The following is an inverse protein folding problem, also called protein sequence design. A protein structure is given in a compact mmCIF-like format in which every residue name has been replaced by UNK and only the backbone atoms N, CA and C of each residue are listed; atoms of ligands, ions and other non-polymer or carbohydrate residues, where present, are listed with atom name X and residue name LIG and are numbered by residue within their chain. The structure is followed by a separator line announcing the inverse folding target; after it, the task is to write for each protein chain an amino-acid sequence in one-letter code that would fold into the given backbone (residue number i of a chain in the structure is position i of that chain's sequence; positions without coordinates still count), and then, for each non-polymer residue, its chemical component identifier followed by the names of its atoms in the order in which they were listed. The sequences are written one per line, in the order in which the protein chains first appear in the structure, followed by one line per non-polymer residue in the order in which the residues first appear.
data_IF_218326970475
#
_entry.id   IF_218326970475
#
_cell.length_a   1.000
_cell.length_b   1.000
_cell.length_c   1.000
_cell.angle_alpha   90.00
_cell.angle_beta   90.00
_cell.angle_gamma   90.00
#
_symmetry.space_group_name_H-M   'P 1'
#
loop_
_entity.id
_entity.type
_entity.pdbx_description
1 polymer ?
#
# COMPACT_ATOMS: atom_id res chain seq x y z
N UNK A 1 9.38 -1.30 -9.61
CA UNK A 1 9.50 -3.10 -9.81
C UNK A 1 9.09 -3.04 -11.62
N UNK A 2 8.82 -3.20 -12.03
CA UNK A 2 8.15 -3.26 -13.04
C UNK A 2 9.42 -2.64 -14.47
N UNK A 3 10.45 -1.46 -14.50
CA UNK A 3 10.87 -1.31 -15.02
C UNK A 3 12.19 -1.93 -14.69
N UNK A 4 12.59 -2.60 -13.43
CA UNK A 4 13.93 -3.36 -13.25
C UNK A 4 13.60 -5.07 -14.14
N UNK A 5 12.25 -4.65 -15.04
CA UNK A 5 11.93 -6.41 -15.52
C UNK A 5 11.84 -6.00 -17.19
N UNK A 6 12.20 -4.42 -17.53
CA UNK A 6 12.17 -3.65 -19.14
C UNK A 6 10.98 -3.79 -19.26
N UNK A 7 9.64 -3.76 -18.21
CA UNK A 7 8.22 -3.40 -18.76
C UNK A 7 7.98 -2.16 -18.81
N UNK A 8 7.84 -1.92 -20.16
CA UNK A 8 7.00 -0.35 -20.37
C UNK A 8 5.68 -0.34 -19.73
N UNK A 9 5.78 1.34 -18.85
CA UNK A 9 4.28 1.70 -17.72
C UNK A 9 4.17 3.25 -18.42
N UNK A 10 3.23 2.90 -18.50
CA UNK A 10 1.97 4.19 -18.29
C UNK A 10 1.76 4.60 -16.66
N UNK A 11 2.27 5.50 -16.10
CA UNK A 11 2.42 6.72 -14.89
C UNK A 11 0.81 7.52 -15.13
N UNK A 12 0.12 6.98 -14.36
CA UNK A 12 -1.92 7.96 -14.72
C UNK A 12 -1.86 8.41 -13.14
N UNK A 13 -1.70 9.77 -12.84
CA UNK A 13 -1.82 10.77 -11.84
C UNK A 13 -2.36 11.49 -12.49
N UNK A 14 -2.63 12.36 -11.39
CA UNK A 14 -3.02 14.16 -11.27
C UNK A 14 -1.43 14.76 -11.53
N UNK A 15 -1.58 15.62 -12.71
CA UNK A 15 -0.42 16.75 -12.30
C UNK A 15 0.19 16.64 -11.21
N UNK A 16 1.16 16.24 -11.30
CA UNK A 16 1.96 16.89 -9.96
C UNK A 16 3.89 16.86 -10.08
N UNK A 17 4.33 17.81 -10.92
CA UNK A 17 5.70 17.69 -10.95
C UNK A 17 6.53 17.56 -9.99
N UNK A 18 6.23 17.70 -8.77
CA UNK A 18 7.28 16.32 -8.12
C UNK A 18 7.35 15.50 -7.93
N UNK A 19 5.92 14.53 -8.21
CA UNK A 19 6.26 13.43 -8.33
C UNK A 19 6.55 12.79 -9.30
N UNK A 20 6.80 13.53 -10.77
CA UNK A 20 7.15 13.19 -12.05
C UNK A 20 9.08 13.29 -11.69
N UNK A 21 9.43 14.24 -10.77
CA UNK A 21 10.50 14.93 -10.95
C UNK A 21 11.26 14.04 -10.14
N UNK A 22 10.75 13.01 -8.82
CA UNK A 22 11.11 11.93 -7.95
C UNK A 22 11.44 10.81 -8.62
N UNK A 23 10.39 10.77 -9.63
CA UNK A 23 10.27 9.14 -10.53
C UNK A 23 11.11 9.32 -11.79
N UNK A 24 11.37 10.30 -12.26
CA UNK A 24 12.69 10.57 -12.76
C UNK A 24 14.10 10.60 -12.30
N UNK A 25 14.29 10.75 -11.26
CA UNK A 25 15.75 10.48 -10.37
C UNK A 25 15.31 8.99 -9.95
N UNK A 26 14.64 8.43 -9.48
CA UNK A 26 14.48 6.65 -8.88
C UNK A 26 14.53 6.42 -10.87
N UNK A 27 14.07 6.50 -11.74
CA UNK A 27 14.55 5.68 -12.90
C UNK A 27 15.77 5.95 -13.12
N UNK A 28 16.55 6.92 -12.85
CA UNK A 28 17.85 7.19 -13.56
C UNK A 28 18.69 6.33 -12.24
N UNK A 29 18.65 6.63 -10.85
CA UNK A 29 18.94 5.61 -9.56
C UNK A 29 19.13 4.21 -10.05
N UNK A 30 18.40 3.39 -10.60
CA UNK A 30 18.10 2.07 -11.31
C UNK A 30 19.36 1.74 -12.52
N UNK A 31 19.09 2.69 -13.28
CA UNK A 31 20.06 2.51 -13.98
C UNK A 31 18.84 1.93 -15.57
N UNK A 32 17.76 2.74 -15.42
CA UNK A 32 17.11 1.86 -16.15
C UNK A 32 16.87 3.23 -17.57
N UNK A 33 15.89 2.94 -18.83
CA UNK A 33 15.71 4.10 -20.13
C UNK A 33 14.78 4.87 -19.51
N UNK A 34 14.18 6.02 -19.26
CA UNK A 34 13.30 7.08 -19.55
C UNK A 34 12.49 6.49 -20.46
N UNK A 35 12.19 5.99 -21.82
CA UNK A 35 11.46 5.81 -23.19
C UNK A 35 10.64 4.61 -22.43
N UNK A 36 11.20 3.85 -21.88
CA UNK A 36 9.77 3.14 -21.11
C UNK A 36 9.21 3.35 -20.21
N UNK A 37 8.85 4.78 -19.92
CA UNK A 37 8.06 5.52 -18.94
C UNK A 37 7.08 6.34 -19.81
N UNK A 38 5.67 6.56 -20.02
CA UNK A 38 4.71 7.31 -20.24
C UNK A 38 4.25 8.13 -18.95
N UNK A 39 3.65 9.08 -19.19
CA UNK A 39 2.99 10.27 -18.40
C UNK A 39 1.46 10.33 -18.77
N UNK A 40 0.43 10.06 -18.42
CA UNK A 40 -0.73 10.46 -18.44
C UNK A 40 -1.50 11.23 -17.26
N UNK A 41 -2.11 12.54 -17.59
CA UNK A 41 -2.83 13.44 -16.85
C UNK A 41 -4.02 12.34 -16.07
N UNK A 42 -4.63 12.11 -15.62
CA UNK A 42 -5.62 11.43 -14.98
C UNK A 42 -5.78 11.97 -13.83
N UNK A 43 -7.73 12.03 -13.51
CA UNK A 43 -8.56 12.42 -12.00
C UNK A 43 -9.24 10.92 -12.45
N UNK A 44 -8.57 9.98 -11.07
CA UNK A 44 -9.77 8.96 -11.05
C UNK A 44 -11.31 9.59 -11.70
N UNK A 45 -11.87 10.42 -10.44
CA UNK A 45 -13.46 11.05 -10.45
C UNK A 45 -13.73 11.26 -12.19
N UNK A 46 -12.94 11.39 -13.23
CA UNK A 46 -13.32 11.74 -14.54
C UNK A 46 -13.59 10.71 -15.63
N UNK A 47 -14.46 9.80 -15.30
CA UNK A 47 -14.63 8.54 -16.02
C UNK A 47 -14.46 8.75 -17.74
N UNK A 48 -14.56 9.78 -18.48
CA UNK A 48 -14.02 9.55 -19.98
C UNK A 48 -12.99 10.07 -20.10
N UNK A 49 -12.11 10.68 -19.45
CA UNK A 49 -10.63 10.49 -18.92
C UNK A 49 -10.17 9.01 -18.82
N UNK A 50 -10.46 8.39 -18.16
CA UNK A 50 -10.33 7.21 -17.52
C UNK A 50 -10.25 6.24 -18.95
N UNK A 51 -11.06 6.59 -19.89
CA UNK A 51 -11.57 5.84 -20.82
C UNK A 51 -10.64 6.26 -21.88
N UNK A 52 -10.51 7.49 -22.15
CA UNK A 52 -9.77 7.89 -23.44
C UNK A 52 -8.30 6.97 -22.95
N UNK A 53 -8.00 7.06 -21.84
CA UNK A 53 -6.43 6.14 -21.08
C UNK A 53 -6.39 5.29 -21.87
N UNK A 54 -7.29 4.17 -21.53
CA UNK A 54 -7.82 2.72 -21.74
C UNK A 54 -8.00 2.76 -22.94
N UNK A 55 -8.45 3.42 -23.92
CA UNK A 55 -8.50 3.72 -25.34
C UNK A 55 -7.41 3.66 -26.42
N UNK A 56 -6.98 5.02 -25.85
CA UNK A 56 -5.03 4.86 -26.39
C UNK A 56 -4.33 4.06 -26.54
N UNK A 57 -4.59 3.57 -24.98
CA UNK A 57 -3.38 2.52 -24.95
C UNK A 57 -3.91 1.21 -24.91
N UNK A 58 -3.03 -0.07 -25.92
CA UNK A 58 -3.02 -1.59 -25.62
C UNK A 58 -2.43 -2.11 -24.10
N UNK A 59 -3.16 -1.92 -22.80
CA UNK A 59 -2.58 -2.38 -21.45
C UNK A 59 -3.12 -3.70 -21.38
N UNK A 60 -2.08 -4.32 -20.98
CA UNK A 60 -2.25 -6.22 -20.51
C UNK A 60 -2.56 -5.71 -19.10
N UNK A 61 -2.22 -4.79 -18.23
CA UNK A 61 -2.66 -5.00 -16.93
C UNK A 61 -2.86 -4.12 -16.41
N UNK A 62 -3.46 -3.53 -15.35
CA UNK A 62 -3.57 -2.48 -14.71
C UNK A 62 -2.90 -2.56 -13.18
N UNK A 63 -2.71 -1.36 -12.59
CA UNK A 63 -2.13 -1.42 -10.88
C UNK A 63 -2.86 -0.02 -10.29
N UNK A 64 -4.06 -0.09 -9.88
CA UNK A 64 -4.69 0.92 -9.51
C UNK A 64 -4.27 1.04 -7.76
N UNK A 65 -3.71 2.15 -7.85
CA UNK A 65 -3.41 2.69 -6.45
C UNK A 65 -3.46 4.50 -6.09
N UNK A 66 -4.58 4.83 -7.13
CA UNK A 66 -5.13 6.19 -6.55
C UNK A 66 -6.25 6.07 -6.12
N UNK A 67 -6.02 6.64 -4.57
CA UNK A 67 -6.98 6.62 -3.60
C UNK A 67 -6.95 7.98 -2.55
N UNK A 68 -7.64 8.13 -2.28
CA UNK A 68 -7.94 9.36 -1.01
C UNK A 68 -7.94 8.94 0.27
N UNK A 69 -6.73 8.61 0.75
CA UNK A 69 -6.29 8.61 2.19
C UNK A 69 -6.42 9.67 3.78
N UNK A 70 -6.59 8.88 4.95
CA UNK A 70 -6.51 9.66 6.23
C UNK A 70 -7.94 10.30 5.93
N UNK A 71 -7.47 11.88 6.30
CA UNK A 71 -8.51 12.90 7.10
C UNK A 71 -9.72 13.01 6.09
N UNK A 72 -9.00 13.24 4.53
CA UNK A 72 -10.31 13.08 3.80
C UNK A 72 -11.45 12.48 4.00
N UNK A 73 -11.07 11.29 4.13
CA UNK A 73 -12.57 10.40 4.17
C UNK A 73 -13.32 10.12 5.23
N UNK A 74 -12.87 11.38 6.08
CA UNK A 74 -13.83 11.75 7.83
C UNK A 74 -14.26 13.06 7.24
N UNK A 75 -13.32 14.28 6.76
CA UNK A 75 -13.56 15.46 6.42
C UNK A 75 -14.39 16.13 5.43
N UNK A 76 -14.27 14.91 4.15
CA UNK A 76 -14.65 15.02 3.20
C UNK A 76 -14.95 13.96 2.26
N UNK A 77 -16.25 13.39 3.13
CA UNK A 77 -16.82 12.01 2.75
C UNK A 77 -17.24 12.33 1.32
N UNK A 78 -17.90 13.22 1.08
CA UNK A 78 -18.47 12.74 -0.33
C UNK A 78 -17.36 13.18 -1.73
N UNK A 79 -16.50 13.93 -1.25
CA UNK A 79 -15.30 14.02 -2.10
C UNK A 79 -14.48 12.66 -2.44
N UNK A 80 -14.14 11.78 -1.01
CA UNK A 80 -13.48 10.63 -0.72
C UNK A 80 -14.42 9.67 -1.48
N UNK A 81 -16.00 9.35 -1.31
CA UNK A 81 -16.64 8.58 -2.41
C UNK A 81 -16.38 8.89 -3.74
N UNK A 82 -16.80 9.83 -3.98
CA UNK A 82 -16.13 10.55 -5.58
C UNK A 82 -15.00 9.72 -6.10
N UNK A 83 -13.83 9.80 -5.07
CA UNK A 83 -12.23 9.29 -6.04
C UNK A 83 -12.05 7.73 -5.84
N UNK A 84 -12.82 7.32 -4.26
CA UNK A 84 -12.65 5.88 -3.45
C UNK A 84 -13.49 4.93 -4.47
N UNK A 85 -14.72 5.36 -4.35
CA UNK A 85 -16.38 4.30 -4.80
C UNK A 85 -16.09 4.44 -6.15
N UNK A 86 -16.74 5.72 -6.45
CA UNK A 86 -16.74 5.86 -8.09
C UNK A 86 -15.44 5.55 -8.91
N UNK A 87 -14.32 6.20 -8.56
CA UNK A 87 -13.35 5.93 -9.37
C UNK A 87 -12.62 4.55 -9.28
N UNK A 88 -12.93 3.68 -7.94
CA UNK A 88 -12.39 2.46 -8.31
C UNK A 88 -13.41 1.79 -9.06
N UNK A 89 -14.33 1.72 -9.22
CA UNK A 89 -15.42 1.10 -9.77
C UNK A 89 -15.43 2.02 -11.17
N UNK A 90 -15.09 2.91 -11.97
CA UNK A 90 -14.84 3.10 -13.07
C UNK A 90 -13.88 2.34 -13.43
N UNK A 91 -12.48 2.20 -13.01
CA UNK A 91 -12.05 1.42 -13.35
C UNK A 91 -12.34 -0.28 -13.39
N UNK A 92 -13.62 -0.87 -12.38
CA UNK A 92 -13.41 -2.17 -12.93
C UNK A 92 -14.17 -1.99 -14.42
N UNK A 93 -15.36 -1.20 -14.80
CA UNK A 93 -15.76 -1.14 -15.57
C UNK A 93 -15.01 -0.92 -17.15
N UNK A 94 -13.89 -0.28 -17.03
CA UNK A 94 -12.89 -0.28 -18.25
C UNK A 94 -11.88 -1.78 -18.08
N UNK A 95 -11.96 -2.45 -17.13
CA UNK A 95 -11.42 -4.09 -17.12
C UNK A 95 -12.13 -4.92 -17.90
N UNK A 96 -13.49 -4.72 -17.49
CA UNK A 96 -14.23 -5.25 -18.30
C UNK A 96 -14.45 -5.07 -19.78
N UNK A 97 -14.67 -3.49 -19.76
CA UNK A 97 -15.09 -3.09 -21.37
C UNK A 97 -13.99 -3.32 -22.77
N UNK A 98 -12.71 -3.27 -21.72
CA UNK A 98 -11.55 -3.34 -22.90
C UNK A 98 -10.57 -4.89 -22.59
N UNK A 99 -11.32 -5.79 -21.78
CA UNK A 99 -10.86 -7.31 -21.54
C UNK A 99 -9.40 -7.24 -21.62
N UNK A 100 -9.13 -6.10 -19.76
CA UNK A 100 -7.82 -6.13 -19.71
C UNK A 100 -7.68 -7.69 -18.99
N UNK A 101 -6.15 -8.02 -19.00
CA UNK A 101 -5.81 -9.42 -18.64
C UNK A 101 -5.64 -9.49 -16.69
N UNK A 102 -5.23 -8.34 -16.44
CA UNK A 102 -5.67 -8.45 -14.82
C UNK A 102 -5.64 -6.92 -14.34
N UNK A 103 -6.27 -6.72 -12.89
CA UNK A 103 -6.24 -5.94 -12.20
C UNK A 103 -5.62 -6.13 -11.14
N UNK A 104 -5.20 -5.07 -10.41
CA UNK A 104 -4.55 -5.58 -8.82
C UNK A 104 -4.81 -4.29 -8.08
N UNK A 105 -5.12 -4.23 -7.12
CA UNK A 105 -5.47 -2.73 -6.31
C UNK A 105 -5.09 -2.81 -5.03
N UNK A 106 -4.59 -1.87 -4.37
CA UNK A 106 -4.18 -2.10 -2.96
C UNK A 106 -5.56 -1.84 -1.72
N UNK A 107 -6.29 -2.65 -1.11
CA UNK A 107 -7.20 -2.34 -0.23
C UNK A 107 -6.40 -1.99 1.06
N UNK A 108 -6.32 -2.61 2.09
CA UNK A 108 -5.94 -2.03 3.81
C UNK A 108 -6.24 -3.28 4.48
N UNK A 109 -5.14 -3.36 5.79
CA UNK A 109 -5.79 -4.03 6.45
C UNK A 109 -6.87 -3.36 7.46
N UNK A 110 -6.94 -2.32 7.16
CA UNK A 110 -8.15 -1.18 8.17
C UNK A 110 -9.23 -2.38 8.03
N UNK A 111 -9.65 -3.05 6.86
CA UNK A 111 -11.17 -3.83 6.06
C UNK A 111 -11.38 -4.61 7.30
N UNK A 112 -10.18 -5.04 8.46
CA UNK A 112 -10.67 -5.75 9.43
C UNK A 112 -11.54 -4.49 10.54
N UNK A 113 -11.56 -3.84 10.68
CA UNK A 113 -12.27 -2.63 11.70
C UNK A 113 -12.69 -3.30 12.64
N UNK A 114 -11.37 -4.01 13.40
CA UNK A 114 -11.81 -4.60 14.77
C UNK A 114 -9.98 -4.37 15.11
N UNK A 115 -10.17 -4.01 16.65
CA UNK A 115 -8.83 -4.67 16.96
C UNK A 115 -8.90 -5.88 17.13
N UNK A 116 -7.00 -6.33 17.64
CA UNK A 116 -6.89 -7.85 17.62
C UNK A 116 -7.77 -8.62 18.40
N UNK A 117 -7.85 -8.21 19.58
CA UNK A 117 -8.61 -9.00 20.70
C UNK A 117 -9.70 -9.77 19.50
N UNK A 118 -10.39 -9.22 19.28
CA UNK A 118 -11.97 -9.93 18.00
C UNK A 118 -11.38 -10.71 17.83
N UNK A 119 -10.46 -11.17 17.27
CA UNK A 119 -9.99 -11.91 16.41
C UNK A 119 -8.96 -13.27 16.99
N UNK A 120 -8.47 -12.96 18.39
CA UNK A 120 -7.81 -13.98 19.48
C UNK A 120 -6.36 -13.46 18.90
N UNK A 121 -5.36 -14.29 19.43
CA UNK A 121 -4.02 -14.22 19.36
C UNK A 121 -3.36 -14.66 18.71
N UNK A 122 -4.02 -14.95 17.15
CA UNK A 122 -3.42 -15.52 15.80
C UNK A 122 -3.54 -14.36 14.87
N UNK A 123 -2.65 -14.65 13.93
CA UNK A 123 -2.41 -13.95 12.76
C UNK A 123 -3.87 -13.81 11.99
N UNK A 124 -4.48 -12.78 11.80
CA UNK A 124 -5.59 -12.49 10.26
C UNK A 124 -5.53 -12.78 9.64
N UNK A 125 -6.56 -13.70 9.01
CA UNK A 125 -6.67 -14.33 7.78
C UNK A 125 -7.12 -13.42 6.78
N UNK A 126 -7.02 -13.56 5.33
CA UNK A 126 -7.77 -12.97 4.55
C UNK A 126 -9.51 -13.85 4.65
N UNK A 127 -10.00 -14.66 5.23
CA UNK A 127 -11.22 -15.42 5.26
C UNK A 127 -12.08 -14.41 6.95
N UNK A 128 -11.13 -13.85 7.66
CA UNK A 128 -11.47 -12.99 8.86
C UNK A 128 -12.21 -11.61 8.38
N UNK A 129 -13.70 -11.49 9.11
CA UNK A 129 -13.99 -10.28 8.89
C UNK A 129 -14.76 -9.70 10.36
N UNK A 130 -14.64 -8.51 10.63
CA UNK A 130 -15.72 -7.92 12.00
C UNK A 130 -17.21 -7.48 11.39
N UNK A 131 -18.71 -7.13 11.99
CA UNK A 131 -19.05 -6.20 11.65
C UNK A 131 -19.01 -4.81 11.22
N UNK A 132 -19.19 -4.46 10.64
CA UNK A 132 -19.21 -3.06 10.18
C UNK A 132 -19.87 -1.87 10.94
N UNK A 133 -20.09 -2.13 12.66
CA UNK A 133 -19.82 -1.51 13.69
C UNK A 133 -18.74 -1.34 14.36
N UNK A 134 -17.89 -2.25 14.00
CA UNK A 134 -16.27 -2.39 14.71
C UNK A 134 -15.70 -1.47 14.05
N UNK A 135 -16.05 -0.91 13.05
CA UNK A 135 -14.97 0.05 12.01
C UNK A 135 -14.79 1.23 12.73
N UNK A 136 -13.77 1.61 12.33
CA UNK A 136 -13.53 3.18 13.16
C UNK A 136 -13.32 3.76 12.17
N UNK A 137 -12.70 3.31 10.83
CA UNK A 137 -12.57 4.35 10.05
C UNK A 137 -12.95 4.39 8.55
N UNK A 138 -14.11 5.32 8.02
CA UNK A 138 -14.67 5.86 7.02
C UNK A 138 -13.61 5.41 6.18
N UNK A 139 -12.61 5.35 5.50
CA UNK A 139 -11.46 4.62 5.27
C UNK A 139 -11.48 2.99 4.65
N UNK A 140 -11.18 2.43 6.06
CA UNK A 140 -11.47 0.90 5.86
C UNK A 140 -12.71 -0.02 5.72
N UNK A 141 -14.14 1.05 5.56
CA UNK A 141 -15.00 0.75 5.22
C UNK A 141 -15.22 1.16 3.80
N UNK A 142 -14.55 1.82 3.14
CA UNK A 142 -14.56 2.38 1.71
C UNK A 142 -13.66 1.11 0.65
N UNK A 143 -12.43 0.47 1.79
CA UNK A 143 -12.11 -0.25 1.18
C UNK A 143 -12.34 -1.58 1.38
N UNK A 144 -13.12 -1.94 1.85
CA UNK A 144 -14.13 -3.11 2.41
C UNK A 144 -15.24 -3.22 1.15
N UNK A 145 -15.72 -1.91 1.05
CA UNK A 145 -17.14 -1.90 -0.35
C UNK A 145 -16.07 -2.13 -1.52
N UNK A 146 -14.69 -1.36 -1.52
CA UNK A 146 -14.05 -1.96 -2.92
C UNK A 146 -14.08 -3.61 -3.29
N UNK A 147 -13.12 -4.08 -2.48
CA UNK A 147 -13.13 -5.63 -2.19
C UNK A 147 -14.54 -6.27 -2.50
N UNK A 148 -15.31 -6.12 -1.67
CA UNK A 148 -16.96 -6.50 -2.28
C UNK A 148 -17.37 -6.59 -3.24
N UNK A 149 -17.30 -5.14 -4.02
CA UNK A 149 -17.48 -4.78 -5.35
C UNK A 149 -16.84 -5.77 -6.60
N UNK A 150 -15.34 -5.64 -6.28
CA UNK A 150 -14.12 -6.22 -7.28
C UNK A 150 -14.88 -7.82 -7.06
N UNK A 151 -15.23 -8.71 -6.04
CA UNK A 151 -15.85 -10.06 -5.95
C UNK A 151 -17.28 -10.18 -7.21
N UNK A 152 -18.10 -8.92 -6.93
CA UNK A 152 -18.93 -8.78 -7.98
C UNK A 152 -19.30 -9.05 -9.31
N UNK A 153 -17.94 -8.65 -9.55
CA UNK A 153 -17.39 -7.90 -11.03
C UNK A 153 -16.40 -9.25 -11.35
N UNK A 154 -15.67 -9.99 -11.08
CA UNK A 154 -15.11 -10.95 -11.07
C UNK A 154 -16.13 -11.99 -11.39
N UNK A 155 -17.30 -12.32 -10.10
CA UNK A 155 -18.16 -12.99 -10.54
C UNK A 155 -19.43 -13.25 -11.69
N UNK A 156 -19.47 -11.95 -11.72
CA UNK A 156 -19.87 -11.52 -13.04
C UNK A 156 -19.90 -11.75 -14.41
N UNK A 157 -18.53 -11.15 -14.92
CA UNK A 157 -17.66 -10.98 -16.04
C UNK A 157 -16.47 -11.72 -16.25
N UNK A 158 -16.58 -12.74 -15.07
CA UNK A 158 -15.22 -13.57 -14.63
C UNK A 158 -13.55 -12.84 -15.56
N UNK A 159 -13.87 -11.90 -14.81
CA UNK A 159 -12.51 -10.84 -15.10
C UNK A 159 -11.77 -11.02 -13.99
N UNK A 160 -10.26 -10.98 -14.17
CA UNK A 160 -9.09 -11.48 -13.06
C UNK A 160 -8.96 -10.12 -12.58
N UNK A 161 -9.42 -9.74 -11.32
CA UNK A 161 -9.08 -8.79 -10.24
C UNK A 161 -8.30 -9.55 -8.99
N UNK A 162 -7.55 -9.18 -8.47
CA UNK A 162 -6.67 -8.86 -7.15
C UNK A 162 -6.44 -8.09 -6.48
N UNK A 163 -6.80 -8.29 -5.08
CA UNK A 163 -6.49 -6.81 -4.13
C UNK A 163 -5.46 -7.49 -3.04
N UNK A 164 -4.96 -6.39 -2.26
CA UNK A 164 -3.75 -6.73 -1.33
C UNK A 164 -4.23 -5.83 -0.25
N UNK A 165 -3.97 -6.30 0.83
CA UNK A 165 -4.32 -5.41 2.42
C UNK A 165 -2.68 -5.32 2.97
N UNK A 166 -1.84 -4.12 2.51
CA UNK A 166 -1.25 -3.82 3.40
C UNK A 166 -1.91 -3.66 4.23
N UNK A 167 -0.49 -3.94 5.64
CA UNK A 167 0.37 -3.40 6.50
C UNK A 167 0.52 -2.39 6.83
N UNK A 168 1.43 -1.90 7.72
CA UNK A 168 2.23 -0.45 7.90
C UNK A 168 3.20 -0.77 6.93
N UNK A 169 2.93 -0.29 5.68
CA UNK A 169 3.83 -0.21 4.72
C UNK A 169 5.22 1.50 5.32
N UNK A 170 6.65 0.82 5.03
CA UNK A 170 7.45 2.19 5.53
C UNK A 170 8.30 1.94 4.38
N UNK A 171 9.24 3.02 4.31
CA UNK A 171 10.33 3.51 3.31
C UNK A 171 10.10 4.81 3.05
N UNK A 172 11.07 5.22 2.37
CA UNK A 172 11.69 6.60 2.03
C UNK A 172 10.55 7.42 1.64
N UNK A 173 10.42 8.28 1.59
CA UNK A 173 9.85 9.49 0.67
C UNK A 173 7.80 9.41 1.11
N UNK A 174 7.58 8.63 2.17
CA UNK A 174 6.10 8.63 2.20
C UNK A 174 5.26 10.32 2.08
N UNK A 175 4.23 10.57 1.56
CA UNK A 175 3.32 11.99 1.44
C UNK A 175 2.10 11.50 1.00
N UNK A 176 1.51 12.90 2.44
CA UNK A 176 0.34 13.04 2.18
C UNK A 176 -0.48 11.98 2.55
N UNK A 177 0.05 11.50 4.20
CA UNK A 177 -0.27 10.38 5.12
C UNK A 177 -0.74 10.71 6.42
N UNK A 178 -1.68 10.51 6.86
CA UNK A 178 -1.83 10.32 8.58
C UNK A 178 -0.82 9.91 9.37
N UNK A 179 -0.27 8.53 8.75
CA UNK A 179 1.00 7.61 9.22
C UNK A 179 2.54 7.84 8.55
N UNK A 180 2.71 9.41 8.73
CA UNK A 180 4.30 10.01 8.34
C UNK A 180 5.05 9.38 9.58
N UNK A 181 4.97 9.15 10.74
CA UNK A 181 5.42 8.24 11.62
C UNK A 181 6.18 6.84 11.28
N UNK A 182 5.88 6.13 10.39
CA UNK A 182 6.25 4.79 8.97
C UNK A 182 7.33 5.30 8.63
N UNK A 183 7.70 6.61 8.14
CA UNK A 183 8.89 6.74 7.53
C UNK A 183 9.64 7.52 8.81
N UNK A 184 9.18 8.21 9.86
CA UNK A 184 10.35 9.24 10.61
C UNK A 184 10.74 8.57 11.54
N UNK A 185 10.25 7.60 12.10
CA UNK A 185 11.17 6.53 13.03
C UNK A 185 12.24 5.95 13.12
N UNK A 186 12.73 6.00 11.58
CA UNK A 186 14.20 5.83 10.77
C UNK A 186 14.88 6.99 10.64
N UNK A 187 14.04 7.79 9.49
CA UNK A 187 14.33 8.96 8.51
C UNK A 187 15.10 10.07 9.64
N UNK A 188 14.02 10.43 10.89
CA UNK A 188 14.53 11.52 11.41
C UNK A 188 16.07 11.35 12.23
N UNK A 189 16.00 9.95 13.13
CA UNK A 189 17.34 9.59 13.33
C UNK A 189 18.52 9.57 12.65
N UNK A 190 18.03 9.32 11.31
CA UNK A 190 19.49 8.39 9.87
C UNK A 190 19.98 10.38 9.63
N UNK A 191 18.91 11.49 10.31
CA UNK A 191 19.39 12.90 9.76
C UNK A 191 19.75 13.79 11.31
N UNK A 192 20.25 12.69 12.55
CA UNK A 192 20.18 12.98 13.32
C UNK A 192 18.82 14.04 14.71
N UNK A 193 17.96 13.56 14.05
CA UNK A 193 16.73 14.58 14.34
C UNK A 193 16.13 13.51 15.21
N UNK A 194 15.39 13.74 16.11
CA UNK A 194 14.60 12.97 17.24
C UNK A 194 13.07 12.58 16.44
N UNK A 195 12.82 11.18 16.87
CA UNK A 195 11.25 10.69 15.83
C UNK A 195 10.83 10.66 16.94
N UNK A 196 9.41 10.94 16.84
CA UNK A 196 8.23 10.96 17.96
C UNK A 196 7.04 9.99 17.56
N UNK A 197 6.97 9.02 17.77
CA UNK A 197 5.81 7.85 17.59
C UNK A 197 4.82 7.82 18.31
N UNK A 198 3.33 8.34 17.87
CA UNK A 198 1.96 8.10 18.54
C UNK A 198 0.92 7.24 18.95
N UNK A 199 2.49 6.32 19.72
CA UNK A 199 1.89 4.81 20.07
C UNK A 199 2.19 4.38 21.61
N UNK A 200 2.56 3.80 22.28
CA UNK A 200 2.86 3.09 23.12
C UNK A 200 3.76 1.68 22.41
N UNK A 201 5.01 1.62 23.39
CA UNK A 201 6.08 0.87 22.72
C UNK A 201 5.56 -0.79 22.82
N UNK A 202 4.48 -1.06 23.92
CA UNK A 202 3.46 -1.88 23.74
C UNK A 202 2.87 -2.68 22.59
N UNK A 203 2.66 -1.81 21.95
CA UNK A 203 1.52 -1.65 20.49
C UNK A 203 2.77 -2.46 19.66
N UNK A 204 1.50 -3.21 18.92
CA UNK A 204 2.00 -3.87 17.98
C UNK A 204 1.81 -3.98 16.26
N UNK A 205 2.32 -3.95 15.61
CA UNK A 205 1.88 -3.14 14.09
C UNK A 205 2.56 -4.80 13.19
N UNK A 206 1.91 -5.18 12.40
CA UNK A 206 2.89 -6.05 10.66
C UNK A 206 3.23 -4.84 10.50
N UNK A 207 4.78 -4.99 9.99
CA UNK A 207 5.11 -3.75 9.13
C UNK A 207 5.50 -4.39 7.84
N UNK A 208 5.67 -4.10 6.40
CA UNK A 208 5.97 -4.19 5.25
C UNK A 208 7.09 -3.07 4.47
N UNK A 209 8.63 -3.37 4.09
CA UNK A 209 9.22 -2.56 3.33
C UNK A 209 8.90 -2.28 1.76
N UNK A 210 8.63 -1.08 1.68
CA UNK A 210 7.99 0.03 0.42
C UNK A 210 7.94 -0.86 -1.08
N UNK A 211 9.71 -1.41 -1.23
CA UNK A 211 9.70 -2.34 -2.62
C UNK A 211 9.45 -3.66 -2.13
N UNK A 212 8.76 -3.91 -1.03
CA UNK A 212 8.58 -5.31 -1.07
C UNK A 212 7.37 -5.54 -0.91
N UNK A 213 6.30 -4.60 -0.59
CA UNK A 213 4.93 -4.46 -1.18
C UNK A 213 4.65 -3.92 -2.72
N UNK A 214 5.58 -3.26 -2.95
CA UNK A 214 5.52 -2.79 -4.72
C UNK A 214 5.90 -3.86 -5.45
N UNK A 215 6.73 -5.16 -5.25
CA UNK A 215 7.16 -6.75 -5.59
C UNK A 215 5.77 -7.32 -5.57
N UNK A 216 5.20 -7.32 -4.44
CA UNK A 216 4.02 -8.25 -4.18
C UNK A 216 2.93 -7.90 -5.61
N UNK A 217 2.75 -6.60 -5.68
CA UNK A 217 1.98 -6.00 -6.17
C UNK A 217 2.13 -6.10 -7.92
N UNK A 218 3.44 -5.95 -7.99
CA UNK A 218 4.00 -6.49 -9.92
C UNK A 218 3.77 -8.04 -9.92
N UNK A 219 4.76 -8.64 -8.83
CA UNK A 219 4.41 -10.29 -9.21
C UNK A 219 2.94 -10.93 -9.08
N UNK A 220 2.01 -10.10 -8.66
CA UNK A 220 0.57 -10.60 -8.78
C UNK A 220 -0.27 -9.68 -10.09
N UNK A 221 0.22 -8.82 -10.73
CA UNK A 221 0.44 -8.19 -11.68
C UNK A 221 0.45 -8.94 -12.80
N UNK A 222 1.80 -9.79 -12.75
CA UNK A 222 2.13 -10.50 -14.05
C UNK A 222 2.37 -12.02 -14.36
N UNK A 223 1.77 -12.40 -12.91
CA UNK A 223 1.21 -14.11 -12.69
C UNK A 223 0.10 -14.59 -14.02
N UNK A 224 0.40 -15.47 -14.59
CA UNK A 224 -0.71 -15.74 -15.83
C UNK A 224 -1.80 -16.19 -14.80
N UNK A 225 -2.01 -17.13 -13.74
CA UNK A 225 -3.19 -17.09 -13.00
C UNK A 225 -3.17 -16.77 -11.15
N UNK A 226 -4.11 -16.77 -11.60
CA UNK A 226 -4.01 -16.54 -9.52
C UNK A 226 -5.21 -17.58 -8.78
N UNK A 227 -5.10 -18.37 -7.83
CA UNK A 227 -5.34 -18.97 -7.07
C UNK A 227 -6.77 -18.28 -6.26
N UNK A 228 -6.66 -17.19 -6.08
CA UNK A 228 -7.39 -16.06 -5.18
C UNK A 228 -7.68 -14.54 -5.34
N UNK A 229 -8.18 -13.83 -5.04
CA UNK A 229 -8.53 -12.72 -5.27
C UNK A 229 -8.36 -11.67 -4.15
N UNK A 230 -8.42 -12.13 -2.81
CA UNK A 230 -7.62 -11.58 -1.81
C UNK A 230 -6.26 -12.02 -1.03
N UNK A 231 -5.70 -11.04 -1.06
CA UNK A 231 -4.11 -11.08 -0.34
C UNK A 231 -3.70 -10.42 1.15
N UNK A 232 -3.53 -11.09 1.77
CA UNK A 232 -2.91 -9.81 3.30
C UNK A 232 -1.12 -9.86 2.53
N UNK A 233 -0.82 -8.48 2.86
CA UNK A 233 0.48 -7.96 2.29
C UNK A 233 1.40 -7.44 3.66
N UNK A 234 2.29 -8.43 4.25
CA UNK A 234 2.81 -8.31 5.34
C UNK A 234 4.29 -8.69 5.69
N UNK A 235 4.98 -8.48 6.73
CA UNK A 235 6.12 -9.46 6.56
C UNK A 235 6.60 -9.62 7.75
N UNK A 236 6.83 -8.56 8.50
CA UNK A 236 7.34 -9.01 10.23
C UNK A 236 6.56 -8.24 11.23
N UNK A 237 5.43 -9.19 12.14
CA UNK A 237 4.87 -8.45 13.36
C UNK A 237 6.29 -7.97 14.44
N UNK A 238 5.94 -6.48 14.90
CA UNK A 238 7.08 -6.40 16.11
C UNK A 238 6.34 -5.15 16.67
N UNK A 239 6.72 -5.28 18.12
CA UNK A 239 6.27 -4.31 19.03
C UNK A 239 7.22 -2.72 18.66
N UNK A 240 6.67 -1.45 19.29
CA UNK A 240 7.92 -0.71 19.54
C UNK A 240 8.86 -1.12 19.99
N UNK A 241 9.47 -1.70 21.08
CA UNK A 241 10.91 -2.22 21.97
C UNK A 241 11.64 -2.63 20.54
N UNK A 242 11.01 -3.50 19.80
CA UNK A 242 12.19 -4.17 18.74
C UNK A 242 12.17 -3.13 17.80
N UNK A 243 11.40 -1.99 16.87
CA UNK A 243 11.16 -1.02 16.36
C UNK A 243 12.41 -0.60 16.71
N UNK A 244 12.65 0.11 18.26
CA UNK A 244 13.48 0.75 18.75
C UNK A 244 14.94 0.48 19.01
N UNK A 245 14.67 -1.00 19.55
CA UNK A 245 16.19 -1.49 19.06
C UNK A 245 16.67 -2.13 17.79
N UNK A 246 15.81 -2.28 16.69
CA UNK A 246 16.31 -2.70 15.38
C UNK A 246 17.21 -0.98 15.26
N UNK A 247 16.58 0.09 15.52
CA UNK A 247 16.85 1.45 14.82
C UNK A 247 17.98 1.75 15.50
N UNK A 248 18.05 1.82 16.97
CA UNK A 248 19.17 1.65 17.74
C UNK A 248 20.47 0.13 17.27
N UNK A 249 20.50 -0.03 16.94
CA UNK A 249 21.65 -1.23 16.51
C UNK A 249 21.94 -0.81 14.88
N UNK A 250 21.92 -0.20 14.18
CA UNK A 250 21.93 0.42 13.41
C UNK A 250 22.59 2.14 13.27
N UNK A 251 21.93 2.65 14.16
CA UNK A 251 22.23 4.38 14.59
C UNK A 251 22.24 4.29 16.20
N UNK A 252 23.06 4.18 16.68
CA UNK A 252 23.72 3.52 18.58
C UNK A 252 22.83 5.08 19.30
N UNK A 253 22.81 6.55 18.90
CA UNK A 253 22.54 7.56 19.61
C UNK A 253 21.00 7.84 18.95
N UNK A 254 20.82 6.78 18.36
CA UNK A 254 19.10 7.26 17.67
C UNK A 254 18.25 7.73 19.15
N UNK A 255 17.19 8.76 18.53
CA UNK A 255 16.22 9.30 20.06
C UNK A 255 15.04 9.09 19.00
N UNK A 256 14.20 8.04 19.99
CA UNK A 256 13.18 7.44 19.57
C UNK A 256 12.18 8.16 20.71
N UNK A 257 10.67 8.37 20.62
CA UNK A 257 10.00 8.77 21.48
C UNK A 257 8.69 8.40 21.09
N UNK A 258 8.31 7.73 22.14
CA UNK A 258 6.73 7.04 22.28
C UNK A 258 6.01 7.84 22.91
N UNK A 259 4.05 7.84 22.46
CA UNK A 259 2.87 8.25 23.28
C UNK A 259 2.83 6.98 24.29
N UNK A 260 3.18 7.11 25.12
CA UNK A 260 2.73 5.79 26.46
C UNK A 260 1.34 6.04 26.60
N UNK A 261 0.63 7.36 26.74
CA UNK A 261 -0.44 7.18 26.83
C UNK A 261 -2.12 6.86 25.90
N UNK A 262 -1.36 6.12 24.90
CA UNK A 262 -2.08 5.67 23.93
C UNK A 262 -1.77 4.10 23.98
N UNK A 263 -2.98 3.20 24.39
CA UNK A 263 -3.01 1.88 25.17
C UNK A 263 -2.59 0.62 23.74
N UNK A 264 -3.59 0.82 22.45
CA UNK A 264 -3.42 0.22 21.38
C UNK A 264 -3.89 1.17 19.78
N UNK A 265 -3.60 0.82 18.98
CA UNK A 265 -4.30 0.94 17.66
C UNK A 265 -5.54 0.49 17.29
N UNK A 266 -6.57 1.31 16.67
CA UNK A 266 -7.49 0.62 16.39
C UNK A 266 -7.84 -0.45 15.41
N UNK A 267 -6.66 -1.14 15.19
CA UNK A 267 -6.26 -2.10 14.22
C UNK A 267 -5.89 -3.55 14.54
N UNK A 268 -5.83 -4.38 13.60
CA UNK A 268 -5.44 -5.68 13.94
C UNK A 268 -3.54 -5.42 14.04
N UNK A 269 -3.10 -6.37 15.25
CA UNK A 269 -1.40 -6.55 15.58
C UNK A 269 -1.09 -7.48 14.73
N UNK A 270 -1.63 -8.13 13.93
CA UNK A 270 -0.78 -9.60 12.83
C UNK A 270 -1.68 -9.98 12.06
N UNK A 271 -1.19 -10.06 10.54
CA UNK A 271 -1.76 -10.52 10.08
C UNK A 271 -1.26 -11.78 9.07
N UNK A 272 -1.67 -12.82 8.84
CA UNK A 272 -1.15 -13.89 7.80
C UNK A 272 -1.28 -14.00 6.53
N UNK A 273 0.25 -13.61 6.20
CA UNK A 273 0.57 -13.44 4.51
C UNK A 273 0.98 -14.58 3.89
N UNK A 274 1.06 -16.17 4.36
CA UNK A 274 1.54 -17.08 3.93
C UNK A 274 0.44 -17.36 2.34
N UNK A 275 -0.58 -16.75 2.41
CA UNK A 275 -1.43 -16.74 1.41
C UNK A 275 -0.62 -16.39 -0.16
N UNK A 276 -0.24 -15.11 0.24
CA UNK A 276 0.68 -14.22 -0.66
C UNK A 276 2.31 -14.70 -1.23
N UNK A 277 2.75 -14.74 -0.44
CA UNK A 277 4.28 -15.73 -0.05
C UNK A 277 4.10 -16.87 -0.93
N UNK A 278 2.71 -18.10 -1.19
CA UNK A 278 3.17 -18.48 -1.71
C UNK A 278 2.23 -18.91 -3.22
N UNK A 279 0.83 -17.97 -3.46
CA UNK A 279 0.70 -17.43 -4.61
C UNK A 279 1.93 -17.07 -5.39
N UNK A 280 2.78 -15.93 -4.61
CA UNK A 280 3.82 -15.38 -5.82
C UNK A 280 5.25 -15.96 -5.78
N UNK A 281 5.39 -16.80 -5.17
CA UNK A 281 6.62 -17.28 -4.73
C UNK A 281 7.59 -16.19 -3.89
N UNK A 282 7.32 -15.65 -3.22
CA UNK A 282 8.22 -14.54 -2.58
C UNK A 282 8.08 -13.94 -0.93
N UNK A 283 9.45 -13.95 -0.76
CA UNK A 283 9.82 -14.11 0.83
C UNK A 283 10.27 -12.22 0.99
N UNK A 284 9.06 -11.16 1.58
CA UNK A 284 10.27 -10.30 1.64
C UNK A 284 10.83 -9.89 2.63
N UNK A 285 12.01 -9.62 2.57
CA UNK A 285 12.84 -8.68 3.47
C UNK A 285 12.32 -8.70 4.89
N UNK A 286 13.42 -8.68 5.81
CA UNK A 286 13.05 -8.68 7.69
C UNK A 286 12.93 -7.38 7.47
N UNK A 287 12.44 -6.49 8.86
CA UNK A 287 11.91 -5.28 8.92
C UNK A 287 13.41 -4.44 9.25
N UNK A 288 14.56 -5.56 10.09
CA UNK A 288 16.05 -5.06 10.08
C UNK A 288 16.42 -4.31 8.39
N UNK A 289 16.71 -5.51 7.61
CA UNK A 289 17.01 -5.37 6.00
C UNK A 289 16.42 -4.16 5.90
N UNK A 290 14.78 -3.83 5.81
CA UNK A 290 14.28 -2.89 5.41
C UNK A 290 14.59 -1.48 6.11
N UNK A 291 14.76 -1.32 7.05
CA UNK A 291 15.11 -0.06 7.82
C UNK A 291 16.80 0.14 7.61
N UNK A 292 17.52 -0.75 7.10
CA UNK A 292 19.03 -0.44 6.63
C UNK A 292 18.40 0.34 5.35
N UNK A 293 17.30 -0.66 4.39
CA UNK A 293 17.49 0.31 3.48
C UNK A 293 16.78 1.86 3.23
N UNK A 294 15.87 1.77 4.22
CA UNK A 294 14.96 3.29 4.50
C UNK A 294 16.11 4.21 5.13
N UNK A 295 17.23 4.07 5.99
CA UNK A 295 18.03 4.81 6.42
C UNK A 295 19.55 5.08 5.55
N UNK A 296 19.99 4.05 4.75
CA UNK A 296 20.42 4.53 3.08
C UNK A 296 19.86 5.07 1.94
N UNK A 297 18.99 5.35 1.73
CA UNK A 297 17.90 6.26 0.82
C UNK A 297 17.86 7.77 1.92
N UNK A 298 17.73 7.77 2.65
CA UNK A 298 17.72 9.12 2.87
C UNK A 298 18.96 9.79 3.28
N UNK A 299 19.80 9.00 3.42
CA UNK A 299 21.16 9.66 3.61
C UNK A 299 21.67 9.97 2.34
N UNK A 300 21.37 9.11 0.96
CA UNK A 300 21.94 9.28 -0.27
C UNK A 300 20.39 11.03 -0.76
N UNK A 301 19.76 10.74 -0.37
CA UNK A 301 19.15 11.87 -0.91
C UNK A 301 18.98 12.87 -0.25
N UNK A 302 19.66 13.70 0.75
CA UNK A 302 20.10 14.88 1.51
C UNK A 302 21.65 14.77 1.69
#
# INVERSE_FOLDING_TARGET
QLLKRDIPVIVADLENEKNKVRLEQNISKIGKDKKLVSYQKLDITDYQNIERIFKKHKLDCVINLAYGIGTICEENPLQASKINIVGTTSIFEMIVKYKIRRLVFASSETVYGAHQEFFGDRAVSENDYSGINNHFYTYGVMKLLNEFMAEKYIKKHGCSIAYTRPSVVFGYGRQNTAINWAEDFAAKPALGQAAYLPFSKKNKDNWIYVDDCAEQLVRLALKETLSYSCFNTGAETLDGYKLETTVKKIIPNAEIYFDESVKSTPLIDDQNDERIRKEIDFNPRSFEEGVKCLIQDVRESN
#
